data_IF_307851850592
#
_entry.id   IF_307851850592
#
_cell.length_a   1.000
_cell.length_b   1.000
_cell.length_c   1.000
_cell.angle_alpha   90.00
_cell.angle_beta   90.00
_cell.angle_gamma   90.00
#
_symmetry.space_group_name_H-M   'P 1'
#
loop_
_entity.id
_entity.type
_entity.pdbx_description
1 polymer ?
#
# COMPACT_ATOMS: atom_id res chain seq x y z
N UNK A 1 -45.47 -10.12 -20.02
CA UNK A 1 -44.86 -9.89 -18.58
C UNK A 1 -43.96 -8.36 -19.04
N UNK A 2 -44.24 -7.14 -18.74
CA UNK A 2 -43.64 -5.97 -18.98
C UNK A 2 -42.23 -5.88 -19.01
N UNK A 3 -41.60 -5.43 -20.34
CA UNK A 3 -40.33 -5.15 -20.98
C UNK A 3 -39.63 -4.17 -20.06
N UNK A 4 -40.58 -3.08 -19.66
CA UNK A 4 -40.35 -2.33 -18.48
C UNK A 4 -39.78 -2.83 -16.76
N UNK A 5 -39.80 -4.16 -16.80
CA UNK A 5 -39.36 -4.31 -15.26
C UNK A 5 -37.85 -5.06 -15.86
N UNK A 6 -38.05 -5.55 -17.53
CA UNK A 6 -36.86 -5.93 -17.80
C UNK A 6 -35.44 -5.06 -17.67
N UNK A 7 -35.99 -3.91 -17.84
CA UNK A 7 -34.81 -3.09 -17.90
C UNK A 7 -34.90 -2.06 -16.75
N UNK A 8 -35.42 -2.22 -15.81
CA UNK A 8 -35.22 -1.61 -14.82
C UNK A 8 -34.15 -2.49 -13.88
N UNK A 9 -34.40 -3.96 -13.77
CA UNK A 9 -33.35 -4.65 -13.81
C UNK A 9 -31.77 -4.99 -14.41
N UNK A 10 -31.96 -4.51 -15.55
CA UNK A 10 -30.74 -4.37 -15.92
C UNK A 10 -30.01 -3.09 -15.55
N UNK A 11 -30.70 -1.83 -15.30
CA UNK A 11 -30.19 -0.76 -14.51
C UNK A 11 -29.29 -0.93 -13.23
N UNK A 12 -30.45 -1.16 -12.18
CA UNK A 12 -30.13 -1.57 -10.95
C UNK A 12 -28.58 -2.32 -10.84
N UNK A 13 -28.44 -3.56 -12.16
CA UNK A 13 -27.45 -4.60 -12.06
C UNK A 13 -26.22 -3.24 -12.38
N UNK A 14 -26.22 -2.04 -13.13
CA UNK A 14 -25.38 -1.44 -14.08
C UNK A 14 -24.89 -0.10 -12.72
N UNK A 15 -25.30 -0.20 -11.05
CA UNK A 15 -24.73 0.44 -10.26
C UNK A 15 -24.05 -0.34 -9.92
N UNK A 16 -22.12 0.47 -9.93
CA UNK A 16 -21.43 -0.15 -9.61
C UNK A 16 -20.74 -0.12 -8.46
N UNK A 17 -21.36 -1.72 -7.92
CA UNK A 17 -20.66 -2.02 -6.40
C UNK A 17 -20.06 -1.46 -5.46
N UNK A 18 -20.33 -0.72 -4.85
CA UNK A 18 -19.39 0.08 -4.17
C UNK A 18 -18.54 -1.18 -3.32
N UNK A 19 -17.24 -1.36 -3.94
CA UNK A 19 -16.22 -2.02 -3.04
C UNK A 19 -15.79 -1.80 -2.20
N UNK A 20 -16.36 -2.40 -1.14
CA UNK A 20 -15.95 -2.41 0.36
C UNK A 20 -14.48 -2.71 0.36
N UNK A 21 -14.06 -1.54 0.73
CA UNK A 21 -11.79 -0.96 0.54
C UNK A 21 -11.68 -2.17 2.38
N UNK A 22 -11.26 -3.48 1.80
CA UNK A 22 -10.68 -3.99 2.44
C UNK A 22 -10.07 -3.02 3.27
N UNK A 23 -9.89 -3.10 4.83
CA UNK A 23 -9.41 -2.11 5.45
C UNK A 23 -7.31 -2.36 5.61
N UNK A 24 -6.60 -1.75 4.99
CA UNK A 24 -5.03 -1.65 4.75
C UNK A 24 -4.46 -2.42 5.97
N UNK A 25 -5.09 -1.67 7.18
CA UNK A 25 -4.22 -2.03 8.70
C UNK A 25 -3.99 -3.31 8.89
N UNK A 26 -4.59 -4.70 8.43
CA UNK A 26 -3.50 -5.83 8.62
C UNK A 26 -2.23 -5.71 8.07
N UNK A 27 -2.08 -5.43 7.37
CA UNK A 27 -0.45 -4.79 6.68
C UNK A 27 0.65 -4.53 7.29
N UNK A 28 -0.04 -3.42 8.49
CA UNK A 28 0.50 -2.05 8.96
C UNK A 28 0.77 -3.05 10.28
N UNK A 29 0.13 -3.97 11.35
CA UNK A 29 0.02 -4.54 12.34
C UNK A 29 1.10 -5.96 11.91
N UNK A 30 0.59 -6.00 10.56
CA UNK A 30 1.80 -7.65 10.71
C UNK A 30 2.98 -7.33 10.37
N UNK A 31 3.26 -6.34 10.38
CA UNK A 31 4.94 -5.79 9.81
C UNK A 31 5.48 -5.06 11.27
N UNK A 32 4.37 -4.39 11.94
CA UNK A 32 5.05 -4.25 13.62
C UNK A 32 4.75 -5.86 13.95
N UNK A 33 4.14 -7.34 14.02
CA UNK A 33 4.36 -7.75 14.83
C UNK A 33 5.75 -8.48 14.57
N UNK A 34 6.29 -8.71 13.16
CA UNK A 34 7.61 -9.25 12.67
C UNK A 34 8.26 -8.34 13.40
N UNK A 35 8.65 -7.19 13.25
CA UNK A 35 9.33 -6.36 14.27
C UNK A 35 10.10 -6.31 15.17
N UNK A 36 8.15 -6.60 15.86
CA UNK A 36 8.33 -6.85 17.96
C UNK A 36 9.36 -8.20 17.83
N UNK A 37 8.83 -9.68 16.81
CA UNK A 37 9.22 -10.61 17.33
C UNK A 37 10.89 -10.89 16.76
N UNK A 38 11.50 -10.15 16.21
CA UNK A 38 12.98 -10.09 15.58
C UNK A 38 13.48 -9.25 16.79
N UNK A 39 13.14 -8.13 17.13
CA UNK A 39 13.51 -7.75 18.82
C UNK A 39 13.60 -8.72 19.43
N UNK A 40 12.61 -9.36 20.25
CA UNK A 40 12.59 -10.27 21.29
C UNK A 40 13.44 -11.26 20.95
N UNK A 41 13.05 -11.77 19.61
CA UNK A 41 14.48 -13.03 19.01
C UNK A 41 15.82 -12.75 19.17
N UNK A 42 16.23 -10.76 18.55
CA UNK A 42 17.46 -10.71 19.19
C UNK A 42 18.07 -10.40 20.36
N UNK A 43 17.11 -10.14 21.57
CA UNK A 43 16.88 -9.99 23.03
C UNK A 43 17.45 -11.63 23.30
N UNK A 44 16.74 -12.34 23.20
CA UNK A 44 16.43 -14.13 23.73
C UNK A 44 18.16 -14.79 22.65
N UNK A 45 18.64 -14.42 21.50
CA UNK A 45 19.96 -14.95 21.23
C UNK A 45 20.67 -14.34 22.24
N UNK A 46 21.03 -12.87 22.84
CA UNK A 46 22.05 -12.61 23.13
C UNK A 46 22.09 -13.47 24.67
N UNK A 47 21.25 -14.18 25.41
CA UNK A 47 21.11 -15.14 26.61
C UNK A 47 21.76 -16.51 26.20
N UNK A 48 22.34 -16.89 24.38
CA UNK A 48 22.57 -18.17 24.52
C UNK A 48 21.57 -19.77 24.84
N UNK A 49 20.57 -19.39 24.39
CA UNK A 49 19.80 -20.75 24.58
C UNK A 49 20.30 -22.01 23.85
N UNK A 50 20.78 -21.33 22.53
CA UNK A 50 20.97 -22.46 21.75
C UNK A 50 22.25 -21.61 20.90
N UNK A 51 22.87 -22.85 19.45
CA UNK A 51 23.87 -22.03 18.85
C UNK A 51 23.59 -22.22 17.36
N UNK A 52 24.11 -21.44 16.16
CA UNK A 52 24.21 -22.00 15.03
C UNK A 52 24.88 -23.51 15.44
N UNK A 53 23.82 -23.83 14.24
CA UNK A 53 24.41 -25.67 14.80
C UNK A 53 24.21 -26.66 14.96
N UNK A 54 23.33 -25.95 16.40
CA UNK A 54 22.77 -26.95 17.50
C UNK A 54 21.47 -28.15 16.37
N UNK A 55 20.94 -28.63 16.72
CA UNK A 55 19.26 -29.61 15.99
C UNK A 55 18.81 -28.46 15.91
N UNK A 56 18.92 -27.07 17.13
CA UNK A 56 17.65 -26.19 16.99
C UNK A 56 17.63 -25.38 15.71
N UNK A 57 19.19 -24.78 16.15
CA UNK A 57 19.63 -24.23 14.88
C UNK A 57 19.45 -24.58 13.15
N UNK A 58 19.90 -25.51 13.38
CA UNK A 58 19.96 -26.42 12.25
C UNK A 58 18.53 -26.78 11.52
N UNK A 59 17.49 -26.92 12.39
CA UNK A 59 16.11 -27.00 12.16
C UNK A 59 15.78 -25.53 11.13
N UNK A 60 15.81 -24.72 11.94
CA UNK A 60 15.60 -23.43 11.63
C UNK A 60 15.96 -23.22 10.13
N UNK A 61 17.21 -23.23 9.91
CA UNK A 61 17.88 -23.22 8.68
C UNK A 61 17.36 -23.87 7.66
N UNK A 62 17.14 -25.41 7.46
CA UNK A 62 16.31 -25.71 7.12
C UNK A 62 14.94 -25.50 6.37
N UNK A 63 14.56 -25.15 7.27
CA UNK A 63 12.54 -24.90 7.46
C UNK A 63 12.79 -23.60 6.54
N UNK A 64 13.66 -22.96 6.83
CA UNK A 64 13.79 -21.12 5.85
C UNK A 64 14.19 -21.66 4.66
N UNK A 65 15.11 -22.44 4.54
CA UNK A 65 15.77 -22.86 3.19
C UNK A 65 14.39 -23.44 2.68
N UNK A 66 13.93 -24.25 2.98
CA UNK A 66 12.73 -24.96 2.24
C UNK A 66 11.57 -23.73 1.86
N UNK A 67 11.00 -22.58 2.52
CA UNK A 67 10.52 -21.77 2.90
C UNK A 67 11.21 -20.54 1.19
N UNK A 68 12.25 -20.36 1.37
CA UNK A 68 12.68 -19.83 0.16
C UNK A 68 12.94 -20.18 -1.06
N UNK A 69 13.10 -21.55 -1.00
CA UNK A 69 12.83 -22.81 -2.28
C UNK A 69 11.21 -22.31 -2.89
N UNK A 70 10.35 -22.34 -1.75
CA UNK A 70 9.13 -22.19 -2.11
C UNK A 70 8.62 -21.10 -2.53
N UNK A 71 9.31 -20.08 -2.57
CA UNK A 71 9.42 -18.72 -3.34
C UNK A 71 9.24 -18.23 -4.38
N UNK A 72 10.18 -19.03 -4.66
CA UNK A 72 10.26 -19.59 -6.24
C UNK A 72 9.12 -20.30 -7.32
N UNK A 73 8.27 -20.85 -6.40
CA UNK A 73 7.20 -21.73 -7.33
C UNK A 73 6.30 -20.29 -7.76
N UNK A 74 6.14 -19.13 -7.55
CA UNK A 74 5.63 -18.14 -7.82
C UNK A 74 5.95 -17.61 -8.93
N UNK A 75 6.97 -17.21 -9.23
CA UNK A 75 7.32 -16.69 -10.37
C UNK A 75 7.78 -18.02 -11.72
N UNK A 76 7.61 -19.02 -10.87
CA UNK A 76 8.06 -20.53 -12.03
C UNK A 76 6.90 -20.75 -12.51
N UNK A 77 5.83 -20.97 -11.48
CA UNK A 77 4.56 -20.80 -12.02
C UNK A 77 3.77 -19.97 -13.00
N UNK A 78 4.21 -18.47 -13.15
CA UNK A 78 4.21 -18.10 -14.53
C UNK A 78 4.68 -17.68 -15.60
N UNK A 79 5.88 -18.58 -15.20
CA UNK A 79 6.30 -19.50 -16.70
C UNK A 79 5.98 -20.63 -17.56
N UNK A 80 5.85 -21.47 -16.04
CA UNK A 80 5.85 -23.13 -16.58
C UNK A 80 4.71 -22.91 -17.27
N UNK A 81 4.31 -23.50 -18.32
CA UNK A 81 2.54 -24.09 -18.48
C UNK A 81 1.87 -24.87 -17.58
N UNK A 82 2.74 -26.31 -17.11
CA UNK A 82 2.04 -27.15 -17.04
C UNK A 82 1.66 -26.46 -15.40
N UNK A 83 2.60 -25.47 -14.34
CA UNK A 83 2.13 -24.92 -13.26
C UNK A 83 1.00 -23.83 -12.91
N UNK A 84 0.47 -23.92 -14.36
CA UNK A 84 -0.56 -22.37 -14.44
C UNK A 84 -1.81 -23.23 -13.83
N UNK A 85 -2.19 -24.68 -14.14
CA UNK A 85 -3.33 -24.72 -13.13
C UNK A 85 -3.20 -24.88 -11.84
N UNK A 86 -2.04 -24.93 -11.19
CA UNK A 86 -2.53 -25.02 -9.41
C UNK A 86 -2.96 -24.20 -9.20
N UNK A 87 -4.47 -23.90 -8.80
CA UNK A 87 -4.68 -22.82 -8.04
C UNK A 87 -5.15 -21.14 -7.89
N UNK A 88 -5.33 -20.56 -7.33
CA UNK A 88 -5.79 -18.86 -7.80
C UNK A 88 -4.62 -17.92 -7.51
N UNK A 89 -3.99 -17.18 -8.41
CA UNK A 89 -3.27 -16.20 -8.47
C UNK A 89 -2.99 -15.65 -7.20
N UNK A 90 -3.67 -14.47 -6.90
CA UNK A 90 -3.77 -14.08 -5.32
C UNK A 90 -3.42 -14.79 -4.19
N UNK A 91 -4.18 -16.34 -3.84
CA UNK A 91 -3.44 -17.00 -3.12
C UNK A 91 -1.81 -17.07 -3.02
N UNK A 92 -0.89 -17.52 -4.27
CA UNK A 92 0.21 -17.66 -4.48
C UNK A 92 0.70 -16.31 -4.11
N UNK A 93 0.14 -14.95 -4.56
CA UNK A 93 0.87 -13.80 -4.44
C UNK A 93 1.05 -13.72 -2.48
N UNK A 94 0.13 -14.33 -1.92
CA UNK A 94 -0.19 -14.10 -0.47
C UNK A 94 1.16 -15.03 0.16
N UNK A 95 0.45 -16.41 -0.38
CA UNK A 95 2.06 -17.15 0.15
C UNK A 95 3.36 -16.77 0.30
N UNK A 96 3.50 -16.46 -1.13
CA UNK A 96 4.99 -15.78 -1.68
C UNK A 96 5.39 -14.77 -0.41
N UNK A 97 4.49 -13.00 -0.31
CA UNK A 97 4.96 -12.40 0.57
C UNK A 97 4.95 -12.89 1.94
N UNK A 98 3.95 -14.07 2.91
CA UNK A 98 4.25 -14.41 3.99
C UNK A 98 5.44 -15.65 4.14
N UNK A 99 6.17 -15.85 2.86
CA UNK A 99 6.86 -16.84 3.17
C UNK A 99 8.57 -15.99 3.12
N UNK A 100 8.42 -14.56 2.37
CA UNK A 100 8.97 -13.86 1.94
C UNK A 100 9.40 -12.61 3.42
N UNK A 101 9.06 -13.45 4.30
CA UNK A 101 9.41 -12.48 6.16
C UNK A 101 9.46 -13.34 6.51
N UNK A 102 8.56 -14.82 6.50
CA UNK A 102 9.09 -15.68 7.62
C UNK A 102 10.67 -16.73 7.48
N UNK A 103 11.00 -16.82 5.93
CA UNK A 103 12.27 -17.38 5.40
C UNK A 103 13.33 -16.33 6.55
N UNK A 104 13.45 -15.28 6.14
CA UNK A 104 14.26 -14.82 6.46
C UNK A 104 14.18 -14.21 8.05
N UNK A 105 13.55 -14.50 9.00
CA UNK A 105 13.31 -14.59 10.42
C UNK A 105 13.64 -15.69 10.90
N UNK A 106 12.92 -16.88 10.39
CA UNK A 106 13.82 -17.68 11.12
C UNK A 106 15.33 -18.30 10.27
N UNK A 107 15.62 -17.72 9.40
CA UNK A 107 17.15 -17.84 9.19
C UNK A 107 17.91 -16.77 9.82
N UNK A 108 17.47 -15.73 10.23
CA UNK A 108 17.88 -14.84 11.40
C UNK A 108 18.32 -15.31 12.42
N UNK A 109 17.10 -15.94 13.43
CA UNK A 109 17.30 -16.85 14.27
C UNK A 109 18.26 -18.24 13.78
N UNK A 110 18.33 -19.08 13.04
CA UNK A 110 18.96 -19.71 13.00
C UNK A 110 20.64 -19.57 13.03
N UNK A 111 20.82 -18.52 12.21
CA UNK A 111 22.53 -18.08 12.67
C UNK A 111 22.68 -16.85 14.04
N UNK A 112 21.54 -17.29 14.88
CA UNK A 112 21.34 -16.58 16.25
C UNK A 112 21.75 -15.09 16.31
N UNK A 113 21.53 -14.15 15.12
CA UNK A 113 22.12 -13.36 14.57
C UNK A 113 23.48 -12.87 14.45
N UNK A 114 24.07 -13.70 13.89
CA UNK A 114 25.63 -13.77 13.64
C UNK A 114 26.35 -14.21 12.68
N UNK A 115 27.36 -13.60 11.99
CA UNK A 115 27.81 -14.31 11.11
C UNK A 115 29.09 -14.75 11.22
N UNK A 116 29.07 -15.83 10.79
CA UNK A 116 29.92 -17.11 10.88
C UNK A 116 30.88 -17.18 9.75
N UNK A 117 30.84 -16.97 8.82
CA UNK A 117 31.99 -16.56 7.47
C UNK A 117 31.09 -16.02 6.40
N UNK A 118 32.14 -15.49 5.49
CA UNK A 118 31.78 -14.73 4.84
C UNK A 118 30.40 -14.98 3.42
N UNK A 119 31.05 -16.20 3.29
CA UNK A 119 29.82 -16.41 2.51
C UNK A 119 28.06 -16.71 3.25
N UNK A 120 28.22 -16.82 4.41
CA UNK A 120 27.07 -16.98 5.10
C UNK A 120 26.38 -15.43 5.17
N UNK A 121 27.57 -14.45 5.51
CA UNK A 121 27.17 -13.02 5.37
C UNK A 121 26.36 -12.68 4.10
N UNK A 122 27.17 -13.25 2.73
CA UNK A 122 26.62 -13.04 1.43
C UNK A 122 25.55 -13.54 1.45
N UNK A 123 25.06 -14.45 1.58
CA UNK A 123 23.66 -15.41 1.98
C UNK A 123 22.54 -14.35 2.35
N UNK A 124 23.26 -13.97 3.48
CA UNK A 124 22.45 -13.19 4.29
C UNK A 124 21.90 -12.05 3.72
N UNK A 125 22.85 -11.08 3.80
CA UNK A 125 22.76 -9.69 3.32
C UNK A 125 21.51 -9.80 1.70
N UNK A 126 21.84 -10.93 0.90
CA UNK A 126 21.13 -10.77 -0.49
C UNK A 126 19.98 -11.26 0.45
N UNK A 127 19.77 -12.25 1.28
CA UNK A 127 18.34 -12.29 1.31
C UNK A 127 17.73 -11.24 2.13
N UNK A 128 17.89 -10.57 2.87
CA UNK A 128 18.06 -9.51 3.67
C UNK A 128 17.58 -7.90 2.23
N UNK A 129 18.24 -7.88 1.39
CA UNK A 129 18.35 -6.80 0.29
C UNK A 129 16.82 -7.85 -0.28
N UNK A 130 16.18 -8.84 -0.71
CA UNK A 130 15.52 -9.80 -1.34
C UNK A 130 14.29 -9.25 -0.60
N UNK A 131 14.11 -9.60 0.66
CA UNK A 131 12.78 -9.84 1.70
C UNK A 131 12.59 -7.75 1.59
N UNK A 132 13.58 -7.28 1.64
CA UNK A 132 12.96 -5.61 1.96
C UNK A 132 13.01 -4.95 1.07
N UNK A 133 13.34 -5.46 -0.21
CA UNK A 133 12.48 -4.76 -2.11
C UNK A 133 11.46 -5.81 -2.21
N UNK A 134 11.17 -6.94 -1.49
CA UNK A 134 10.19 -7.09 -1.66
C UNK A 134 8.63 -5.99 -0.81
N UNK A 135 9.22 -5.95 0.05
CA UNK A 135 8.17 -5.34 1.24
C UNK A 135 7.97 -3.70 0.30
N UNK A 136 8.92 -2.94 -0.18
CA UNK A 136 8.58 -1.84 -1.32
C UNK A 136 7.59 -2.37 -2.41
N UNK A 137 8.11 -3.57 -3.08
CA UNK A 137 7.55 -3.97 -4.28
C UNK A 137 5.99 -3.87 -4.00
N UNK A 138 5.65 -4.80 -2.20
CA UNK A 138 3.93 -4.83 -2.29
C UNK A 138 3.36 -3.57 -2.24
N UNK A 139 4.12 -2.19 -1.18
CA UNK A 139 3.69 -0.72 -0.85
C UNK A 139 3.20 -0.07 -2.47
N UNK A 140 4.16 -0.42 -3.39
CA UNK A 140 4.20 0.21 -4.80
C UNK A 140 2.93 -0.53 -5.20
N UNK A 141 2.53 -2.27 -5.25
CA UNK A 141 1.67 -2.95 -5.43
C UNK A 141 0.14 -2.18 -4.86
N UNK A 142 0.42 -2.01 -3.78
CA UNK A 142 -0.99 -1.59 -3.07
C UNK A 142 -1.21 -0.12 -4.17
N UNK A 143 -0.65 0.41 -4.43
CA UNK A 143 -0.40 1.81 -4.71
C UNK A 143 -0.97 1.51 -6.45
N UNK A 144 -1.24 0.46 -7.08
CA UNK A 144 -0.90 0.31 -8.42
C UNK A 144 -2.42 -0.39 -8.50
N UNK A 145 -2.71 -1.54 -7.75
CA UNK A 145 -4.05 -2.62 -8.06
C UNK A 145 -5.06 -1.80 -8.30
N UNK A 146 -5.36 -0.82 -7.48
CA UNK A 146 -6.86 0.00 -8.04
C UNK A 146 -6.97 0.28 -9.93
N UNK A 147 -6.06 0.22 -10.69
CA UNK A 147 -5.63 0.68 -12.04
C UNK A 147 -5.92 2.21 -12.09
N UNK A 148 -6.27 2.79 -13.25
CA UNK A 148 -6.15 3.97 -13.43
C UNK A 148 -7.80 4.58 -14.04
N UNK A 149 -8.12 3.57 -14.63
CA UNK A 149 -9.72 3.41 -14.70
C UNK A 149 -10.46 3.69 -13.49
N UNK A 150 -10.27 2.86 -12.65
CA UNK A 150 -11.23 2.53 -11.48
C UNK A 150 -10.97 3.80 -10.20
N UNK A 151 -9.58 4.37 -10.44
CA UNK A 151 -9.80 5.86 -9.73
C UNK A 151 -10.06 6.69 -10.44
N UNK A 152 -10.27 7.24 -11.62
CA UNK A 152 -10.56 8.12 -12.43
C UNK A 152 -12.56 7.68 -11.75
N UNK A 153 -13.06 6.46 -12.03
CA UNK A 153 -14.19 6.24 -11.68
C UNK A 153 -14.91 6.63 -10.13
N UNK A 154 -13.80 6.48 -9.24
CA UNK A 154 -14.17 6.74 -8.08
C UNK A 154 -13.84 8.37 -7.61
N UNK A 155 -13.28 8.89 -8.40
CA UNK A 155 -12.55 10.61 -8.20
C UNK A 155 -14.16 11.35 -9.46
N UNK A 156 -14.83 10.54 -10.38
CA UNK A 156 -15.78 10.94 -10.89
C UNK A 156 -17.19 10.69 -10.23
N UNK A 157 -17.29 9.65 -9.18
CA UNK A 157 -18.07 9.50 -8.64
C UNK A 157 -18.31 10.47 -7.44
N UNK A 158 -17.01 10.98 -6.39
CA UNK A 158 -16.78 11.75 -5.62
C UNK A 158 -17.47 13.18 -6.24
N UNK A 159 -16.75 12.91 -7.63
CA UNK A 159 -17.29 14.81 -8.04
C UNK A 159 -18.76 14.44 -8.63
N UNK A 160 -19.59 13.75 -8.80
CA UNK A 160 -21.04 14.05 -8.79
C UNK A 160 -22.00 13.79 -7.52
N UNK A 161 -21.58 12.81 -6.13
CA UNK A 161 -21.50 13.18 -5.15
C UNK A 161 -21.72 14.56 -4.55
N UNK A 162 -20.27 15.38 -4.90
CA UNK A 162 -20.07 16.48 -4.59
C UNK A 162 -21.05 17.76 -5.16
N UNK A 163 -21.90 17.37 -6.67
CA UNK A 163 -22.33 18.03 -7.36
C UNK A 163 -24.13 17.63 -6.89
N UNK A 164 -24.60 16.49 -6.60
CA UNK A 164 -25.50 16.28 -5.94
C UNK A 164 -25.83 16.48 -4.82
N UNK A 165 -25.23 16.18 -4.06
CA UNK A 165 -25.65 16.85 -2.77
C UNK A 165 -26.05 18.01 -2.40
N UNK A 166 -27.33 18.28 -2.27
CA UNK A 166 -27.62 20.01 -2.23
C UNK A 166 -27.30 20.34 -0.84
N UNK A 167 -26.58 19.74 0.18
CA UNK A 167 -26.38 20.38 1.47
C UNK A 167 -24.16 20.07 1.09
N UNK A 168 -23.85 19.49 0.31
CA UNK A 168 -22.19 20.47 -0.32
C UNK A 168 -22.45 21.00 -0.81
N UNK A 169 -23.66 21.39 -2.03
CA UNK A 169 -23.61 22.83 -2.98
C UNK A 169 -24.35 23.88 -2.05
N UNK A 170 -24.87 23.83 -1.02
CA UNK A 170 -24.62 24.44 0.51
C UNK A 170 -23.09 24.94 0.61
N UNK A 171 -22.70 24.47 1.43
CA UNK A 171 -21.09 24.38 2.15
C UNK A 171 -20.23 25.02 1.01
N UNK A 172 -20.22 24.64 -0.40
CA UNK A 172 -19.30 25.02 -1.19
C UNK A 172 -19.78 26.44 -1.70
N UNK A 173 -21.24 26.42 -1.65
CA UNK A 173 -22.10 27.81 -1.92
C UNK A 173 -21.77 28.90 -0.84
N UNK A 174 -21.25 28.15 0.58
CA UNK A 174 -21.14 29.46 1.54
C UNK A 174 -19.18 29.56 0.89
N UNK A 175 -18.85 28.69 0.46
CA UNK A 175 -16.68 28.79 0.40
C UNK A 175 -16.71 28.28 -1.08
N UNK A 176 -17.02 29.55 -2.44
CA UNK A 176 -16.60 29.46 -3.77
C UNK A 176 -14.66 29.46 -4.06
N UNK A 177 -14.26 30.12 -3.22
CA UNK A 177 -12.93 29.90 -2.87
C UNK A 177 -12.45 28.32 -2.45
N UNK A 178 -13.13 27.38 -1.88
CA UNK A 178 -12.93 25.98 -2.08
C UNK A 178 -12.86 25.06 -3.13
N UNK A 179 -14.33 25.64 -3.67
CA UNK A 179 -14.40 24.74 -4.83
C UNK A 179 -13.42 24.81 -6.23
N UNK A 180 -12.75 26.41 -6.49
CA UNK A 180 -12.09 26.71 -7.19
C UNK A 180 -10.58 26.56 -6.60
N UNK A 181 -10.48 26.06 -5.61
CA UNK A 181 -8.73 25.52 -4.77
C UNK A 181 -8.69 24.16 -5.23
N UNK A 182 -9.88 23.32 -5.27
CA UNK A 182 -9.78 22.10 -5.55
C UNK A 182 -10.24 21.99 -7.57
N UNK A 183 -10.49 22.91 -8.18
CA UNK A 183 -10.35 22.70 -9.44
C UNK A 183 -8.93 23.09 -10.12
N UNK A 184 -8.55 23.78 -9.05
CA UNK A 184 -7.02 24.60 -9.72
C UNK A 184 -5.90 23.24 -9.46
N UNK A 185 -6.24 22.93 -8.27
CA UNK A 185 -5.12 21.36 -7.91
C UNK A 185 -5.55 20.79 -9.03
N UNK A 186 -6.49 20.08 -9.51
CA UNK A 186 -7.23 18.89 -10.09
C UNK A 186 -6.57 19.34 -11.68
N UNK A 187 -6.71 20.73 -12.66
CA UNK A 187 -6.20 21.43 -13.73
C UNK A 187 -4.44 21.53 -13.16
N UNK A 188 -3.92 21.70 -12.37
CA UNK A 188 -2.62 21.24 -12.21
C UNK A 188 -2.06 20.56 -12.15
N UNK A 189 -2.31 19.71 -11.35
CA UNK A 189 -1.97 18.04 -11.22
C UNK A 189 -2.53 17.09 -12.66
N UNK A 190 -3.37 17.43 -13.26
CA UNK A 190 -3.77 17.10 -14.68
C UNK A 190 -2.39 17.57 -15.60
N UNK A 191 -1.91 18.47 -15.63
CA UNK A 191 -1.44 18.61 -16.73
C UNK A 191 0.23 18.27 -16.49
N UNK A 192 0.76 18.00 -14.94
CA UNK A 192 1.74 17.15 -14.53
C UNK A 192 1.99 15.66 -15.01
N UNK A 193 0.55 15.42 -15.08
CA UNK A 193 0.75 13.69 -15.18
C UNK A 193 0.58 13.45 -17.25
N UNK A 194 1.07 14.64 -17.72
CA UNK A 194 0.92 14.54 -18.89
C UNK A 194 2.88 14.69 -19.32
N UNK A 195 3.27 15.09 -18.90
CA UNK A 195 4.84 15.79 -18.62
C UNK A 195 5.41 14.93 -18.43
N UNK A 196 6.60 14.18 -19.31
CA UNK A 196 6.92 13.04 -19.08
C UNK A 196 8.22 12.91 -18.07
N UNK A 197 9.03 14.02 -17.74
CA UNK A 197 10.49 14.38 -17.43
C UNK A 197 10.89 14.68 -15.79
N UNK A 198 9.46 15.40 -15.27
CA UNK A 198 9.59 15.95 -14.33
C UNK A 198 9.04 15.40 -12.60
N UNK A 199 9.47 13.90 -13.10
CA UNK A 199 8.48 12.70 -12.67
C UNK A 199 8.92 12.48 -10.84
N UNK A 200 10.01 12.49 -10.54
CA UNK A 200 10.16 12.27 -8.69
C UNK A 200 10.14 13.42 -7.69
N UNK A 201 10.48 14.59 -8.69
CA UNK A 201 10.22 15.74 -7.86
C UNK A 201 8.93 16.20 -7.62
N UNK A 202 8.16 16.02 -9.07
CA UNK A 202 6.69 16.54 -8.92
C UNK A 202 5.88 15.85 -8.01
N UNK A 203 6.51 14.20 -8.25
CA UNK A 203 5.30 13.04 -7.13
C UNK A 203 5.67 13.53 -5.97
N UNK A 204 6.63 14.20 -5.21
CA UNK A 204 7.37 14.48 -3.79
C UNK A 204 6.63 15.64 -3.61
N UNK A 205 7.01 16.82 -4.11
CA UNK A 205 5.78 18.21 -4.38
C UNK A 205 4.36 17.98 -4.33
N UNK A 206 3.79 17.47 -5.02
CA UNK A 206 2.33 16.79 -5.62
C UNK A 206 1.29 16.44 -3.82
N UNK A 207 2.67 15.16 -3.29
CA UNK A 207 2.16 14.89 -2.12
C UNK A 207 2.31 15.88 -1.25
N UNK A 208 2.81 16.43 -0.85
CA UNK A 208 3.31 17.71 0.14
C UNK A 208 1.89 18.70 -0.10
N UNK A 209 1.77 19.69 -1.66
CA UNK A 209 1.02 20.29 -1.77
C UNK A 209 -0.60 20.07 -1.76
N UNK A 210 -0.81 18.55 -1.56
CA UNK A 210 -1.94 17.98 -1.10
C UNK A 210 -2.34 17.62 0.38
N UNK A 211 -1.49 17.66 0.67
CA UNK A 211 -1.61 17.85 2.54
C UNK A 211 -1.42 19.11 2.93
N UNK A 212 -0.77 20.02 2.09
CA UNK A 212 -1.07 21.33 2.49
C UNK A 212 -2.60 21.89 2.08
N UNK A 213 -2.92 22.00 0.84
CA UNK A 213 -3.72 22.18 0.45
C UNK A 213 -5.66 21.47 1.36
N UNK A 214 -5.65 20.54 1.49
CA UNK A 214 -6.15 19.70 2.48
C UNK A 214 -6.37 20.39 3.82
N UNK A 215 -5.02 20.60 4.54
CA UNK A 215 -5.27 21.39 5.46
C UNK A 215 -5.53 23.41 5.53
N UNK A 216 -5.33 23.46 4.61
CA UNK A 216 -5.67 24.99 4.34
C UNK A 216 -7.38 25.06 4.11
N UNK A 217 -7.99 24.42 3.44
CA UNK A 217 -8.84 24.25 2.96
C UNK A 217 -9.95 24.05 4.59
N UNK A 218 -9.60 22.95 5.22
CA UNK A 218 -10.14 22.38 6.51
C UNK A 218 -10.27 23.99 7.60
N UNK A 219 -9.14 24.56 7.13
CA UNK A 219 -9.02 25.46 8.30
C UNK A 219 -9.95 26.51 7.46
N UNK A 220 -10.33 26.97 6.18
CA UNK A 220 -11.12 27.77 5.43
C UNK A 220 -12.31 27.52 5.92
N UNK A 221 -12.96 25.47 5.72
CA UNK A 221 -14.14 25.46 6.37
C UNK A 221 -14.72 26.14 7.63
N UNK A 222 -13.44 25.58 8.21
CA UNK A 222 -13.79 26.08 9.98
C UNK A 222 -14.11 27.12 10.33
N UNK A 223 -13.33 27.93 9.29
CA UNK A 223 -14.02 29.52 9.54
C UNK A 223 -15.12 29.95 9.10
N UNK A 224 -15.24 29.45 7.76
CA UNK A 224 -16.82 30.25 7.30
C UNK A 224 -17.98 29.37 8.20
N UNK A 225 -17.97 28.30 8.60
CA UNK A 225 -18.82 27.69 9.20
C UNK A 225 -19.00 27.98 10.99
N UNK A 226 -18.17 28.62 11.32
CA UNK A 226 -17.88 28.94 12.93
C UNK A 226 -17.93 30.07 13.40
N UNK A 227 -17.40 30.98 12.11
CA UNK A 227 -17.93 32.64 12.70
C UNK A 227 -19.30 33.22 12.43
N UNK A 228 -19.87 32.93 12.04
CA UNK A 228 -21.34 33.41 11.84
C UNK A 228 -22.30 32.27 12.72
N UNK A 229 -21.69 30.94 13.52
CA UNK A 229 -21.83 30.20 14.62
C UNK A 229 -21.44 31.22 15.94
N UNK A 230 -20.67 31.80 15.92
CA UNK A 230 -19.89 32.82 16.71
C UNK A 230 -20.93 34.32 17.10
N UNK A 231 -20.93 34.63 15.97
CA UNK A 231 -22.02 35.79 15.49
C UNK A 231 -23.44 36.36 16.11
N UNK A 232 -23.67 34.68 15.96
CA UNK A 232 -25.22 34.54 16.71
C UNK A 232 -25.40 33.71 17.83
N UNK A 233 -24.45 33.53 18.54
CA UNK A 233 -24.41 32.91 19.73
C UNK A 233 -25.43 31.80 20.07
N UNK A 234 -24.85 30.84 19.00
CA UNK A 234 -25.52 29.47 18.15
C UNK A 234 -25.58 28.57 20.19
N UNK A 235 -26.70 27.50 20.24
CA UNK A 235 -26.96 27.26 21.43
C UNK A 235 -25.92 25.46 21.35
N UNK A 236 -26.29 25.12 22.61
CA UNK A 236 -25.31 23.95 22.38
C UNK A 236 -26.11 22.51 21.81
N UNK A 237 -26.94 22.59 21.54
CA UNK A 237 -27.46 21.72 20.40
C UNK A 237 -27.29 21.80 18.68
N UNK A 238 -27.45 23.16 18.73
CA UNK A 238 -27.07 24.08 17.26
C UNK A 238 -25.48 23.73 16.70
N UNK A 239 -24.32 23.93 17.91
CA UNK A 239 -23.20 23.62 17.87
C UNK A 239 -22.96 22.46 17.16
N UNK A 240 -23.59 21.26 18.25
CA UNK A 240 -23.63 20.13 17.87
C UNK A 240 -24.09 19.32 16.62
N UNK A 241 -25.00 20.30 16.18
CA UNK A 241 -25.33 19.88 14.86
C UNK A 241 -24.11 20.29 13.78
N UNK A 242 -23.49 21.52 14.01
CA UNK A 242 -22.74 22.32 13.19
C UNK A 242 -20.87 21.51 13.47
N UNK A 243 -20.90 20.61 14.67
CA UNK A 243 -19.83 20.11 14.59
C UNK A 243 -19.79 18.35 13.59
N UNK A 244 -21.06 18.21 13.50
CA UNK A 244 -21.39 16.92 12.98
C UNK A 244 -21.20 16.86 11.25
N UNK A 245 -21.94 18.30 10.99
CA UNK A 245 -21.78 18.73 9.92
C UNK A 245 -20.56 19.11 8.99
N UNK A 246 -19.52 19.57 9.92
CA UNK A 246 -17.84 19.90 9.94
C UNK A 246 -17.68 19.15 9.51
N UNK A 247 -17.41 17.80 10.61
CA UNK A 247 -16.88 16.73 10.41
C UNK A 247 -16.97 15.89 9.07
N UNK A 248 -18.23 15.43 8.44
CA UNK A 248 -19.10 14.99 7.05
C UNK A 248 -17.80 15.78 6.06
N UNK A 249 -18.16 17.42 5.86
CA UNK A 249 -17.53 18.18 5.12
C UNK A 249 -16.31 18.17 5.10
N UNK A 250 -15.44 17.80 5.96
CA UNK A 250 -14.40 17.71 6.34
C UNK A 250 -13.50 16.47 5.19
N UNK A 251 -14.33 15.36 5.95
CA UNK A 251 -14.27 14.17 5.50
C UNK A 251 -14.30 14.09 4.06
N UNK A 252 -15.44 14.22 3.29
CA UNK A 252 -15.53 14.66 1.74
C UNK A 252 -14.22 15.38 1.13
N UNK A 253 -14.00 16.49 1.92
CA UNK A 253 -12.58 17.47 1.07
C UNK A 253 -11.55 16.38 1.32
N UNK A 254 -11.11 15.82 2.82
CA UNK A 254 -9.59 15.26 2.27
C UNK A 254 -9.78 13.90 1.63
N UNK A 255 -11.31 13.18 1.61
CA UNK A 255 -11.33 11.86 0.45
C UNK A 255 -11.65 12.42 -1.45
N UNK A 256 -12.14 13.55 -1.46
CA UNK A 256 -11.40 14.58 -2.73
C UNK A 256 -10.23 14.58 -3.14
N UNK A 257 -9.22 15.42 -2.28
CA UNK A 257 -8.05 15.88 -2.88
C UNK A 257 -7.21 15.02 -2.49
N UNK A 258 -7.43 13.43 -1.50
CA UNK A 258 -6.36 11.74 -1.70
C UNK A 258 -7.02 11.83 -3.25
N UNK A 259 -8.21 11.29 -3.15
CA UNK A 259 -8.68 10.86 -4.74
C UNK A 259 -7.92 11.53 -6.24
N UNK A 260 -7.63 13.01 -6.32
CA UNK A 260 -6.82 13.76 -7.08
C UNK A 260 -5.70 13.32 -7.22
N UNK A 261 -5.02 13.31 -5.86
CA UNK A 261 -3.66 13.09 -5.52
C UNK A 261 -3.37 11.48 -5.90
N UNK A 262 -4.03 10.45 -5.82
CA UNK A 262 -4.20 8.79 -6.30
C UNK A 262 -3.75 8.97 -7.48
N UNK A 263 -5.06 9.56 -8.23
CA UNK A 263 -4.63 9.58 -10.11
C UNK A 263 -3.30 10.32 -10.09
N UNK A 264 -3.06 11.51 -10.09
CA UNK A 264 -2.51 12.42 -10.59
C UNK A 264 -0.72 11.13 -10.32
N UNK A 265 -0.57 10.65 -9.23
CA UNK A 265 0.43 9.91 -8.78
C UNK A 265 0.75 8.45 -9.50
N UNK A 266 -0.12 7.63 -10.08
CA UNK A 266 -0.57 6.96 -10.52
C UNK A 266 0.58 6.59 -11.18
N UNK A 267 0.89 7.03 -12.42
CA UNK A 267 1.85 6.36 -13.52
C UNK A 267 3.21 6.43 -12.95
N UNK A 268 3.51 7.27 -11.88
CA UNK A 268 5.19 7.68 -11.10
C UNK A 268 4.53 6.19 -10.54
N UNK A 269 3.68 5.79 -9.30
CA UNK A 269 3.83 4.65 -9.02
C UNK A 269 3.75 3.06 -10.35
N UNK A 270 3.66 3.55 -11.05
CA UNK A 270 3.55 2.81 -12.25
C UNK A 270 5.05 2.29 -12.53
N UNK A 271 5.70 4.02 -12.95
CA UNK A 271 7.20 3.16 -13.52
C UNK A 271 8.24 3.05 -12.19
N UNK A 272 7.48 3.24 -10.84
CA UNK A 272 8.25 2.51 -9.56
C UNK A 272 8.02 1.46 -9.55
N UNK A 273 6.86 0.93 -9.82
CA UNK A 273 6.77 -0.68 -9.91
C UNK A 273 7.21 -1.45 -10.90
N UNK A 274 7.74 -0.43 -12.39
CA UNK A 274 8.24 -1.10 -12.90
C UNK A 274 9.90 -0.85 -12.90
N UNK A 275 10.71 -0.40 -12.22
CA UNK A 275 12.06 -0.44 -11.94
C UNK A 275 12.28 -1.33 -10.96
N UNK A 276 11.62 -1.75 -9.63
CA UNK A 276 11.15 -2.39 -8.57
C UNK A 276 11.69 -3.93 -9.50
N UNK A 277 10.70 -4.05 -10.58
CA UNK A 277 10.63 -5.68 -10.85
C UNK A 277 12.22 -5.23 -11.70
N UNK A 278 12.77 -4.78 -12.07
CA UNK A 278 14.13 -5.00 -12.79
C UNK A 278 15.03 -4.93 -11.83
N UNK A 279 15.17 -4.24 -10.56
CA UNK A 279 15.94 -4.02 -9.40
C UNK A 279 15.62 -5.47 -7.69
N UNK A 280 14.32 -5.73 -8.42
CA UNK A 280 14.16 -6.98 -7.29
C UNK A 280 14.36 -8.73 -8.00
N UNK A 281 14.50 -8.57 -9.38
CA UNK A 281 15.04 -10.33 -9.84
C UNK A 281 16.35 -10.29 -10.11
N UNK A 282 17.04 -9.62 -10.32
CA UNK A 282 18.50 -9.60 -10.11
C UNK A 282 18.91 -9.98 -8.86
N UNK A 283 18.46 -9.34 -7.42
CA UNK A 283 18.66 -9.65 -6.38
C UNK A 283 18.07 -11.05 -5.86
N UNK A 284 17.49 -12.16 -6.80
CA UNK A 284 16.57 -13.10 -6.00
C UNK A 284 17.83 -13.83 -6.60
N UNK A 285 18.13 -13.51 -7.88
CA UNK A 285 19.43 -14.56 -8.43
C UNK A 285 20.37 -14.64 -7.80
N UNK A 286 21.17 -13.33 -7.24
CA UNK A 286 21.95 -13.13 -6.19
C UNK A 286 21.86 -13.85 -4.86
N UNK A 287 20.40 -14.26 -4.72
CA UNK A 287 20.16 -15.29 -3.26
C UNK A 287 19.81 -16.32 -3.48
N UNK A 288 19.86 -17.25 -4.42
CA UNK A 288 19.73 -18.31 -5.14
C UNK A 288 21.21 -18.75 -5.57
N UNK A 289 21.89 -18.06 -5.54
CA UNK A 289 23.28 -18.45 -5.80
C UNK A 289 24.05 -18.53 -4.58
N UNK A 290 24.13 -17.44 -3.75
CA UNK A 290 24.69 -17.11 -2.52
C UNK A 290 23.92 -18.28 -1.34
N UNK A 291 22.28 -18.77 -1.38
CA UNK A 291 22.06 -19.64 -0.64
C UNK A 291 22.52 -21.15 -1.01
N UNK A 292 22.54 -21.48 -2.67
CA UNK A 292 23.26 -22.58 -2.79
C UNK A 292 24.81 -23.16 -2.26
N UNK A 293 25.30 -21.73 -2.75
CA UNK A 293 26.42 -22.41 -2.40
C UNK A 293 26.95 -21.94 -0.73
N UNK A 294 26.02 -21.41 0.14
CA UNK A 294 25.78 -21.49 1.66
C UNK A 294 25.77 -23.17 2.13
N UNK A 295 24.72 -23.34 1.44
CA UNK A 295 24.33 -24.92 1.84
C UNK A 295 25.42 -25.83 1.29
N UNK A 296 26.13 -26.08 0.29
CA UNK A 296 27.19 -26.72 0.02
C UNK A 296 28.35 -26.27 0.76
N UNK A 297 28.72 -25.20 1.43
CA UNK A 297 30.11 -25.18 1.94
C UNK A 297 29.97 -25.49 3.31
N UNK A 298 29.00 -25.68 3.97
CA UNK A 298 28.26 -26.10 5.08
C UNK A 298 28.53 -28.01 5.33
N UNK A 299 27.92 -28.12 4.03
CA UNK A 299 28.69 -29.73 3.92
C UNK A 299 29.49 -30.66 3.46
N UNK A 300 30.31 -29.74 2.86
CA UNK A 300 31.61 -30.08 2.42
C UNK A 300 32.99 -30.02 3.34
N UNK A 301 32.77 -28.84 4.50
CA UNK A 301 33.79 -28.55 5.12
C UNK A 301 33.22 -28.53 6.88
#
# INVERSE_FOLDING_TARGET
MNANVQTSLAEEQRKPQARVRSREYGWNIFLLVIVVILTIGYLVSTQKWYKPGDDIGYNMGLVGGIMLLMLLLYPLRKRVRFLRSLGILPIWFKWHMIFGILAPTLILFHSTFYIGSINAGMALVAMLLVAGSGVFGRFFYTKIHNGLYGRQANLKELQEEMAETGNVKSVLGFAPGIEKALDEFRARTAKVSKGGDAGLWHFATIGIRAVLLSRSLVRQLHHAMYSPAKEKNWNAAQMQRLEIMFGENKKQVDLYIRAVRDVAQFHTYERLFSWWHIFHIPLVYLLVFSGIFHVISVHMY
#
